data_IF_030497078950
#
_entry.id   IF_030497078950
#
_cell.length_a   1.000
_cell.length_b   1.000
_cell.length_c   1.000
_cell.angle_alpha   90.00
_cell.angle_beta   90.00
_cell.angle_gamma   90.00
#
_symmetry.space_group_name_H-M   'P 1'
#
loop_
_entity.id
_entity.type
_entity.pdbx_description
1 polymer ?
#
# COMPACT_ATOMS: atom_id res chain seq x y z
N UNK A 1 22.33 -0.46 23.72
CA UNK A 1 21.54 0.60 24.46
C UNK A 1 20.73 -1.07 25.24
N UNK A 2 20.72 -1.08 26.72
CA UNK A 2 20.80 -1.73 27.42
C UNK A 2 19.18 -2.30 27.97
N UNK A 3 18.55 -2.47 26.30
CA UNK A 3 17.02 -3.54 26.55
C UNK A 3 17.41 -4.81 26.18
N UNK A 4 16.78 -5.94 27.13
CA UNK A 4 16.16 -6.67 26.77
C UNK A 4 14.71 -6.77 26.16
N UNK A 5 15.24 -7.92 24.81
CA UNK A 5 14.23 -8.06 24.32
C UNK A 5 13.19 -9.30 24.21
N UNK A 6 11.82 -9.29 23.81
CA UNK A 6 11.08 -10.43 23.34
C UNK A 6 10.51 -10.38 21.84
N UNK A 7 10.90 -11.40 21.26
CA UNK A 7 10.22 -11.29 20.08
C UNK A 7 9.14 -12.21 19.56
N UNK A 8 8.12 -11.69 19.91
CA UNK A 8 6.83 -13.06 19.54
C UNK A 8 6.82 -12.90 17.86
N UNK A 9 6.95 -13.83 17.28
CA UNK A 9 6.42 -14.02 15.57
C UNK A 9 5.02 -14.79 15.27
N UNK A 10 4.01 -14.57 14.88
CA UNK A 10 3.40 -16.05 14.41
C UNK A 10 3.80 -16.79 13.54
N UNK A 11 3.90 -18.04 13.22
CA UNK A 11 3.92 -19.20 12.33
C UNK A 11 3.11 -18.96 11.10
N UNK A 12 1.88 -18.47 11.42
CA UNK A 12 0.75 -18.37 10.62
C UNK A 12 0.11 -17.16 10.83
N UNK A 13 -0.87 -16.71 9.38
CA UNK A 13 -1.77 -15.83 9.79
C UNK A 13 -2.61 -15.50 10.37
N UNK A 14 -2.62 -15.64 11.93
CA UNK A 14 -3.62 -16.23 12.72
C UNK A 14 -3.76 -15.53 13.63
N UNK A 15 -3.43 -14.13 13.90
CA UNK A 15 -3.62 -13.00 14.54
C UNK A 15 -3.14 -13.07 15.94
N UNK A 16 -2.13 -13.98 16.40
CA UNK A 16 -1.62 -13.67 17.89
C UNK A 16 -2.78 -14.49 19.01
N UNK A 17 -3.55 -15.87 18.50
CA UNK A 17 -4.76 -16.24 18.87
C UNK A 17 -4.46 -15.85 20.81
N UNK A 18 -5.34 -15.61 21.47
CA UNK A 18 -5.21 -15.47 22.96
C UNK A 18 -4.31 -17.46 23.34
N UNK A 19 -5.00 -18.44 23.22
CA UNK A 19 -4.74 -19.81 23.57
C UNK A 19 -2.95 -20.00 23.49
N UNK A 20 -2.38 -19.32 22.50
CA UNK A 20 -1.42 -19.10 21.83
C UNK A 20 -0.46 -18.34 22.75
N UNK A 21 -0.90 -17.15 23.01
CA UNK A 21 -0.25 -15.99 23.62
C UNK A 21 -0.12 -16.51 25.23
N UNK A 22 -1.39 -16.90 26.08
CA UNK A 22 -1.45 -17.24 27.04
C UNK A 22 -0.23 -17.99 27.52
N UNK A 23 1.20 -18.97 26.93
CA UNK A 23 2.04 -19.61 27.12
C UNK A 23 3.45 -19.09 27.37
N UNK A 24 3.40 -18.11 25.74
CA UNK A 24 4.27 -16.94 25.34
C UNK A 24 4.23 -15.97 26.88
N UNK A 25 3.16 -15.29 27.33
CA UNK A 25 2.95 -14.61 28.39
C UNK A 25 3.27 -14.71 29.67
N UNK A 26 3.60 -16.27 30.10
CA UNK A 26 3.91 -16.98 31.13
C UNK A 26 4.95 -16.85 31.47
N UNK A 27 6.07 -17.46 30.54
CA UNK A 27 7.30 -17.47 29.88
C UNK A 27 7.90 -16.02 30.27
N UNK A 28 7.09 -14.90 29.60
CA UNK A 28 7.99 -13.09 29.05
C UNK A 28 7.99 -13.04 30.73
N UNK A 29 6.81 -13.06 31.34
CA UNK A 29 6.10 -12.75 33.32
C UNK A 29 7.15 -13.15 34.03
N UNK A 30 7.59 -14.64 33.94
CA UNK A 30 8.47 -14.91 34.96
C UNK A 30 9.84 -14.30 34.56
N UNK A 31 10.40 -14.53 33.44
CA UNK A 31 11.61 -13.68 33.37
C UNK A 31 11.71 -12.39 34.03
N UNK A 32 10.77 -11.28 33.69
CA UNK A 32 10.18 -9.86 34.08
C UNK A 32 9.85 -9.92 35.53
N UNK A 33 10.21 -10.57 36.39
CA UNK A 33 9.76 -11.13 37.80
C UNK A 33 10.81 -11.44 38.13
N UNK A 34 12.00 -11.96 37.78
CA UNK A 34 13.67 -12.11 37.71
C UNK A 34 14.20 -10.29 37.61
N UNK A 35 14.21 -10.59 36.84
CA UNK A 35 15.16 -9.01 35.83
C UNK A 35 14.73 -7.02 36.47
N UNK A 36 13.36 -7.30 36.92
CA UNK A 36 12.65 -6.19 37.14
C UNK A 36 12.79 -4.69 36.54
N UNK A 37 12.25 -4.77 35.33
CA UNK A 37 12.89 -3.74 34.63
C UNK A 37 12.00 -2.90 34.60
N UNK A 38 12.81 -1.34 34.80
CA UNK A 38 12.28 -0.19 35.00
C UNK A 38 10.51 0.23 33.99
N UNK A 39 10.91 -0.15 32.95
CA UNK A 39 9.85 -0.09 32.44
C UNK A 39 9.23 -1.33 31.35
N UNK A 40 8.37 -2.00 30.80
CA UNK A 40 8.28 -2.41 29.78
C UNK A 40 7.43 -2.25 28.51
N UNK A 41 7.61 -2.28 27.63
CA UNK A 41 6.86 -1.62 26.18
C UNK A 41 6.34 -2.98 25.05
N UNK A 42 5.28 -3.17 24.64
CA UNK A 42 4.89 -3.31 23.53
C UNK A 42 4.86 -3.03 22.71
N UNK A 43 5.58 -3.38 21.19
CA UNK A 43 5.27 -2.50 20.37
C UNK A 43 4.75 -3.83 19.03
N UNK A 44 4.20 -2.94 17.83
CA UNK A 44 3.78 -3.91 16.83
C UNK A 44 3.96 -3.66 15.70
N UNK A 45 3.19 -3.65 14.53
CA UNK A 45 3.02 -3.12 13.24
C UNK A 45 1.41 -4.24 12.59
N UNK A 46 0.16 -3.39 12.37
CA UNK A 46 -1.00 -4.65 11.63
C UNK A 46 -1.32 -5.52 12.57
N UNK A 47 -1.34 -6.38 12.55
CA UNK A 47 -1.47 -7.98 13.36
C UNK A 47 -0.39 -7.91 14.79
N UNK A 48 0.62 -7.00 14.65
CA UNK A 48 1.38 -7.03 15.34
C UNK A 48 1.29 -6.05 16.54
N UNK A 49 0.42 -4.88 16.04
CA UNK A 49 -0.06 -3.32 16.94
C UNK A 49 -1.43 -4.17 17.33
N UNK A 50 -2.32 -5.06 16.79
CA UNK A 50 -3.46 -5.45 17.54
C UNK A 50 -2.88 -6.56 18.74
N UNK A 51 -1.90 -7.27 18.86
CA UNK A 51 -1.07 -7.89 19.61
C UNK A 51 -0.21 -7.08 20.79
N UNK A 52 0.12 -6.20 20.43
CA UNK A 52 0.69 -4.89 21.31
C UNK A 52 -0.31 -4.58 22.07
N UNK A 53 -1.56 -3.81 21.50
CA UNK A 53 -2.35 -3.69 22.75
C UNK A 53 -2.78 -4.62 23.23
N UNK A 54 -3.46 -5.53 22.81
CA UNK A 54 -4.14 -6.30 23.37
C UNK A 54 -4.06 -7.57 24.64
N UNK A 55 -2.25 -7.07 24.57
CA UNK A 55 -1.56 -7.77 25.52
C UNK A 55 -0.74 -7.32 26.60
N UNK A 56 -1.21 -5.66 26.22
CA UNK A 56 -0.01 -4.77 27.82
C UNK A 56 -0.60 -5.15 28.64
N UNK A 57 -1.80 -4.75 29.18
CA UNK A 57 -2.73 -5.30 30.30
C UNK A 57 -1.80 -6.39 30.93
N UNK A 58 -1.78 -7.55 30.31
CA UNK A 58 -1.09 -9.04 30.80
C UNK A 58 0.24 -8.77 30.92
N UNK A 59 0.69 -8.22 30.38
CA UNK A 59 2.40 -7.77 30.02
C UNK A 59 2.80 -6.73 31.41
N UNK A 60 1.91 -6.21 32.02
CA UNK A 60 2.24 -5.00 32.74
C UNK A 60 2.77 -3.78 31.58
N UNK A 61 2.92 -3.54 30.39
CA UNK A 61 3.36 -2.93 29.54
C UNK A 61 2.66 -2.02 28.56
N UNK A 62 3.32 -0.68 28.73
CA UNK A 62 2.96 0.39 27.75
C UNK A 62 2.96 0.20 26.25
N UNK A 63 1.67 -0.25 25.72
CA UNK A 63 1.65 -0.22 23.58
C UNK A 63 1.88 1.06 23.09
N UNK A 64 3.03 0.44 21.72
CA UNK A 64 3.21 1.32 20.70
C UNK A 64 2.96 0.75 19.71
N UNK A 65 1.54 0.99 19.32
CA UNK A 65 0.93 0.25 18.49
C UNK A 65 0.85 0.80 16.95
N UNK A 66 1.17 0.40 16.01
CA UNK A 66 1.22 1.28 13.97
C UNK A 66 0.65 0.48 13.68
N UNK A 67 -0.95 1.46 12.94
CA UNK A 67 -1.89 0.70 12.42
C UNK A 67 -2.30 -0.40 12.65
N UNK A 68 -3.04 -0.54 14.23
CA UNK A 68 -3.56 -1.82 14.72
C UNK A 68 -5.02 -2.20 13.94
N UNK A 69 -4.83 -3.44 13.71
CA UNK A 69 -6.58 -4.07 13.06
C UNK A 69 -7.25 -3.85 14.90
N UNK A 70 -8.34 -3.97 14.67
CA UNK A 70 -9.37 -4.11 16.12
C UNK A 70 -10.17 -5.93 15.78
N UNK A 71 -10.07 -5.85 14.50
CA UNK A 71 -10.54 -7.40 14.84
C UNK A 71 -10.48 -7.94 13.41
N UNK A 72 -10.13 -9.79 13.66
CA UNK A 72 -9.86 -11.01 12.17
C UNK A 72 -11.19 -11.24 11.84
N UNK A 73 -12.67 -11.27 12.70
CA UNK A 73 -13.59 -11.69 12.36
C UNK A 73 -14.80 -10.77 11.37
N UNK A 74 -14.98 -11.29 10.13
CA UNK A 74 -15.75 -10.60 9.32
C UNK A 74 -17.00 -10.76 9.83
N UNK A 75 -17.70 -10.92 10.70
CA UNK A 75 -19.01 -10.92 10.83
C UNK A 75 -18.87 -9.76 11.80
N UNK A 76 -17.43 -9.32 12.62
CA UNK A 76 -17.80 -7.85 12.96
C UNK A 76 -16.50 -6.79 12.34
N UNK A 77 -16.78 -7.23 11.28
CA UNK A 77 -16.02 -5.89 10.19
C UNK A 77 -16.67 -5.01 9.42
N UNK A 78 -17.95 -5.05 9.99
CA UNK A 78 -18.66 -4.20 9.27
C UNK A 78 -19.10 -3.87 7.88
N UNK A 79 -18.52 -5.38 6.99
CA UNK A 79 -18.44 -4.90 5.18
C UNK A 79 -17.28 -3.75 5.30
N UNK A 80 -16.22 -3.82 5.82
CA UNK A 80 -14.96 -3.65 5.64
C UNK A 80 -14.52 -5.05 5.10
N UNK A 81 -13.55 -5.32 4.14
CA UNK A 81 -12.90 -6.05 3.37
C UNK A 81 -11.71 -6.29 3.65
N UNK A 82 -10.84 -7.23 4.34
CA UNK A 82 -9.78 -7.77 4.27
C UNK A 82 -9.14 -8.45 3.72
N UNK A 83 -7.50 -9.17 3.41
CA UNK A 83 -7.09 -9.92 2.88
C UNK A 83 -7.12 -11.25 4.25
N UNK A 84 -6.87 -10.58 5.29
CA UNK A 84 -6.94 -11.66 6.49
C UNK A 84 -7.88 -12.32 6.39
N UNK A 85 -8.97 -11.97 6.40
CA UNK A 85 -10.43 -12.74 6.84
C UNK A 85 -10.78 -14.42 6.10
N UNK A 86 -10.05 -14.57 5.30
CA UNK A 86 -9.77 -15.88 4.58
C UNK A 86 -9.60 -16.55 5.76
N UNK A 87 -8.30 -16.37 6.94
CA UNK A 87 -7.57 -17.51 7.75
C UNK A 87 -8.39 -16.86 8.73
N UNK A 88 -9.79 -16.39 9.57
CA UNK A 88 -10.45 -16.62 10.27
C UNK A 88 -11.23 -17.69 10.65
N UNK A 89 -11.27 -18.18 11.78
CA UNK A 89 -11.22 -19.83 12.48
C UNK A 89 -11.75 -19.58 13.67
N UNK A 90 -13.34 -19.54 13.73
CA UNK A 90 -13.93 -19.48 14.65
C UNK A 90 -13.90 -19.92 16.49
N UNK A 91 -12.92 -21.53 15.83
CA UNK A 91 -12.59 -21.93 17.20
C UNK A 91 -11.20 -21.30 17.63
N UNK A 92 -10.51 -20.79 16.75
CA UNK A 92 -9.05 -19.61 17.36
C UNK A 92 -9.48 -18.66 17.85
N UNK A 93 -10.59 -17.57 17.14
CA UNK A 93 -10.09 -16.22 16.72
C UNK A 93 -11.49 -15.48 17.58
N UNK A 94 -12.49 -16.41 18.22
CA UNK A 94 -13.40 -16.39 19.43
C UNK A 94 -12.82 -15.00 20.02
N UNK A 95 -13.60 -14.35 20.38
CA UNK A 95 -13.48 -12.63 21.48
C UNK A 95 -12.19 -11.89 20.97
N UNK A 96 -11.65 -12.27 20.15
CA UNK A 96 -9.90 -11.88 20.11
C UNK A 96 -10.14 -10.19 19.18
N UNK A 97 -11.28 -9.49 20.01
CA UNK A 97 -11.36 -7.75 20.12
C UNK A 97 -10.66 -7.08 21.00
N UNK A 98 -10.17 -6.16 20.30
CA UNK A 98 -9.78 -5.39 21.85
C UNK A 98 -10.46 -4.91 22.88
N UNK A 99 -10.34 -4.76 24.02
CA UNK A 99 -11.30 -4.46 25.07
C UNK A 99 -10.51 -3.30 26.03
N UNK A 100 -11.26 -2.58 27.18
CA UNK A 100 -10.53 -1.88 27.82
C UNK A 100 -9.98 -2.67 28.83
N UNK A 101 -9.79 -3.84 29.29
CA UNK A 101 -9.21 -4.24 30.27
C UNK A 101 -8.26 -4.94 29.64
N UNK A 102 -7.89 -5.14 28.23
CA UNK A 102 -6.52 -5.67 27.91
C UNK A 102 -5.12 -4.45 27.25
N UNK A 103 -5.88 -3.14 27.73
CA UNK A 103 -4.61 -2.17 26.97
C UNK A 103 -4.72 -1.55 28.42
N UNK A 104 -3.36 -1.82 28.51
CA UNK A 104 -2.40 -0.91 29.56
C UNK A 104 -2.51 0.56 29.21
N UNK A 105 -2.85 1.74 30.73
CA UNK A 105 -3.22 2.85 30.68
C UNK A 105 -2.23 3.47 30.31
N UNK A 106 -1.75 4.84 29.25
CA UNK A 106 -0.71 5.22 28.68
C UNK A 106 -0.60 4.68 27.37
N UNK A 107 -1.04 3.62 26.99
CA UNK A 107 -0.66 2.80 25.38
C UNK A 107 -1.25 3.79 24.24
N UNK A 108 -0.78 4.19 23.14
CA UNK A 108 -0.78 4.86 22.07
C UNK A 108 -0.36 3.86 20.83
N UNK A 109 -1.26 4.50 20.08
CA UNK A 109 -1.33 4.21 18.46
C UNK A 109 -1.61 5.02 17.53
N UNK A 110 -0.58 4.84 16.21
CA UNK A 110 -0.65 5.46 15.07
C UNK A 110 -1.75 5.03 14.23
N UNK A 111 -2.36 5.78 13.21
CA UNK A 111 -3.46 5.59 12.15
C UNK A 111 -3.22 6.79 10.89
N UNK A 112 -3.92 6.19 9.66
CA UNK A 112 -3.77 7.45 8.73
C UNK A 112 -5.39 7.21 8.98
N UNK A 113 -6.21 8.73 9.34
CA UNK A 113 -7.47 9.11 9.29
C UNK A 113 -8.27 9.11 7.98
N UNK A 114 -6.70 9.37 6.88
CA UNK A 114 -7.57 9.14 5.37
C UNK A 114 -7.57 7.95 4.72
N UNK A 115 -6.87 6.93 5.46
CA UNK A 115 -7.42 5.38 5.09
C UNK A 115 -8.09 4.63 6.04
N UNK A 116 -9.26 4.12 4.96
CA UNK A 116 -10.45 3.85 4.95
C UNK A 116 -10.03 2.81 6.43
N UNK A 117 -9.84 1.83 5.77
CA UNK A 117 -9.21 0.41 7.09
C UNK A 117 -9.22 0.79 8.23
N UNK A 118 -8.27 1.71 8.22
CA UNK A 118 -7.09 2.30 9.28
C UNK A 118 -7.81 3.46 9.98
N UNK A 119 -8.85 3.90 9.36
CA UNK A 119 -10.19 4.69 9.73
C UNK A 119 -10.97 3.70 10.91
N UNK A 120 -11.47 2.77 10.20
CA UNK A 120 -12.11 2.04 10.83
C UNK A 120 -11.84 1.46 12.15
N UNK A 121 -10.62 0.92 11.72
CA UNK A 121 -10.10 0.03 12.99
C UNK A 121 -9.50 0.54 14.76
N UNK A 122 -9.24 2.13 14.16
CA UNK A 122 -9.14 3.08 15.23
C UNK A 122 -9.81 3.45 15.36
N UNK A 123 -11.39 3.66 14.84
CA UNK A 123 -12.62 3.81 15.66
C UNK A 123 -13.18 3.25 16.78
N UNK A 124 -12.82 1.64 15.94
CA UNK A 124 -13.09 0.59 17.22
C UNK A 124 -13.03 0.00 17.92
N UNK A 125 -11.05 0.64 18.12
CA UNK A 125 -10.30 0.69 19.16
C UNK A 125 -10.40 1.86 20.14
N UNK A 126 -10.61 2.90 19.62
CA UNK A 126 -10.90 4.12 20.57
C UNK A 126 -12.61 4.04 21.28
N UNK A 127 -13.48 3.45 20.71
CA UNK A 127 -14.56 2.70 21.47
C UNK A 127 -14.43 1.83 22.61
N UNK A 128 -13.48 1.20 22.33
CA UNK A 128 -13.40 -0.02 23.09
C UNK A 128 -12.15 -0.38 24.04
N UNK A 129 -10.90 0.81 24.08
CA UNK A 129 -10.07 1.04 24.78
C UNK A 129 -9.82 2.22 25.67
N UNK A 130 -8.84 2.29 26.16
CA UNK A 130 -8.10 3.65 26.67
C UNK A 130 -6.67 3.84 26.18
N UNK A 131 -6.52 3.26 25.05
CA UNK A 131 -5.42 3.76 24.04
C UNK A 131 -5.49 5.19 23.19
N UNK A 132 -4.44 5.68 23.48
CA UNK A 132 -4.66 6.78 23.00
C UNK A 132 -3.89 7.15 21.35
N UNK A 133 -5.29 7.76 20.53
CA UNK A 133 -4.99 7.68 18.67
C UNK A 133 -3.78 9.06 19.06
N UNK A 134 -2.75 8.41 18.33
CA UNK A 134 -1.86 9.68 17.31
C UNK A 134 -1.80 9.80 15.71
N UNK A 135 -2.77 11.08 15.11
CA UNK A 135 -3.29 10.68 13.86
C UNK A 135 -1.53 11.08 13.37
N UNK A 136 -1.69 10.18 11.93
CA UNK A 136 -0.52 10.04 11.19
C UNK A 136 -0.68 10.22 9.64
N UNK A 137 -1.46 11.22 9.16
CA UNK A 137 -1.82 11.39 7.73
C UNK A 137 -0.97 11.12 6.55
N UNK A 138 -1.80 10.48 5.37
CA UNK A 138 -1.00 10.03 4.17
C UNK A 138 0.14 9.28 4.90
N UNK A 139 -0.41 8.70 5.58
CA UNK A 139 0.72 7.04 5.87
C UNK A 139 0.34 5.71 5.01
N UNK A 140 -0.79 5.71 5.09
CA UNK A 140 -2.07 4.32 4.72
C UNK A 140 -1.49 3.78 5.80
N UNK A 141 -1.65 2.43 5.46
CA UNK A 141 -1.28 0.99 6.62
C UNK A 141 0.33 1.09 7.02
N UNK A 142 0.87 1.76 6.33
CA UNK A 142 2.33 1.92 6.79
C UNK A 142 2.91 2.89 7.86
N UNK A 143 1.95 3.22 8.77
CA UNK A 143 2.86 4.40 9.88
C UNK A 143 4.24 4.02 10.25
N UNK A 144 4.41 2.75 10.52
CA UNK A 144 5.61 2.18 11.09
C UNK A 144 6.67 3.06 10.36
N UNK A 145 7.18 2.88 9.14
CA UNK A 145 7.85 3.55 8.83
C UNK A 145 8.08 4.90 8.40
N UNK A 146 6.56 5.43 8.85
CA UNK A 146 6.70 7.27 8.87
C UNK A 146 7.23 7.86 9.84
N UNK A 147 7.45 6.50 11.13
CA UNK A 147 7.76 6.67 12.44
C UNK A 147 9.15 6.80 12.35
N UNK A 148 9.84 5.78 11.78
CA UNK A 148 11.15 5.90 11.51
C UNK A 148 11.81 6.81 10.80
N UNK A 149 11.10 7.28 9.04
CA UNK A 149 11.55 8.58 8.30
C UNK A 149 11.44 10.04 9.52
N UNK A 150 10.81 10.04 10.43
CA UNK A 150 10.51 11.17 10.89
C UNK A 150 11.46 11.29 12.35
N UNK A 151 11.80 10.04 12.89
CA UNK A 151 12.64 9.56 13.66
C UNK A 151 11.51 9.65 15.41
N UNK A 152 10.53 9.98 14.91
CA UNK A 152 9.41 9.88 16.38
C UNK A 152 9.48 8.39 16.93
N UNK A 153 10.12 7.63 16.43
CA UNK A 153 10.37 6.12 17.22
C UNK A 153 11.53 6.59 18.43
N UNK A 154 12.12 6.99 18.14
CA UNK A 154 13.35 7.55 19.18
C UNK A 154 12.80 8.18 20.35
N UNK A 155 12.06 9.29 20.09
CA UNK A 155 11.32 9.77 21.12
C UNK A 155 10.61 9.22 22.05
N UNK A 156 9.79 7.88 21.53
CA UNK A 156 9.99 6.93 21.98
C UNK A 156 10.52 5.92 23.45
N UNK A 157 11.49 5.64 22.44
CA UNK A 157 12.37 4.81 22.71
C UNK A 157 13.60 4.92 23.82
N UNK A 158 13.76 6.79 23.97
CA UNK A 158 14.95 7.48 24.35
C UNK A 158 14.22 7.63 25.31
N UNK A 159 13.08 8.10 25.81
CA UNK A 159 12.43 8.53 26.85
C UNK A 159 12.67 7.42 28.38
N UNK A 160 13.20 8.42 28.88
CA UNK A 160 13.05 7.31 30.41
C UNK A 160 11.94 7.58 31.36
N UNK A 161 10.53 8.55 30.43
CA UNK A 161 9.55 7.96 31.14
C UNK A 161 8.86 6.63 30.87
N UNK A 162 7.70 6.60 31.84
CA UNK A 162 7.22 5.32 31.37
C UNK A 162 5.70 5.92 30.67
N UNK A 163 5.40 7.35 30.60
CA UNK A 163 4.31 7.62 30.15
C UNK A 163 4.86 8.52 28.34
N UNK A 164 3.81 8.36 27.74
CA UNK A 164 4.42 8.70 26.21
C UNK A 164 3.67 10.00 26.24
N UNK A 165 4.28 10.84 25.94
CA UNK A 165 3.59 12.21 25.71
C UNK A 165 2.97 12.44 23.79
N UNK A 166 1.83 11.68 23.81
CA UNK A 166 1.27 11.89 22.55
C UNK A 166 1.17 13.47 21.85
N UNK A 167 0.98 14.60 22.24
CA UNK A 167 1.21 15.83 21.92
C UNK A 167 2.35 15.97 21.19
N UNK A 168 3.74 16.56 21.86
CA UNK A 168 5.15 15.93 21.28
C UNK A 168 5.49 15.26 20.35
N UNK A 169 4.91 13.64 20.28
CA UNK A 169 5.20 12.63 19.17
C UNK A 169 4.11 13.18 18.30
N UNK A 170 2.77 13.78 18.12
CA UNK A 170 2.09 14.47 17.08
C UNK A 170 2.94 15.68 16.42
N UNK A 171 3.29 16.44 17.19
CA UNK A 171 4.14 17.63 16.59
C UNK A 171 5.49 17.08 16.30
N UNK A 172 6.23 16.11 16.63
CA UNK A 172 7.37 15.93 15.75
C UNK A 172 7.04 15.05 14.48
N UNK A 173 6.36 14.09 14.20
CA UNK A 173 5.70 13.83 13.32
C UNK A 173 5.32 15.02 12.00
N UNK A 174 3.93 15.36 12.98
CA UNK A 174 3.89 16.97 11.76
C UNK A 174 5.34 17.28 11.47
N UNK A 175 6.08 18.29 12.17
CA UNK A 175 7.16 18.89 11.71
C UNK A 175 8.02 18.33 10.57
N UNK A 176 7.91 17.24 11.27
CA UNK A 176 9.59 15.92 10.25
C UNK A 176 8.81 15.41 9.00
N UNK A 177 7.30 15.43 8.67
CA UNK A 177 6.40 14.11 7.91
C UNK A 177 6.77 14.25 6.42
N UNK A 178 7.53 15.74 5.77
CA UNK A 178 8.51 15.79 4.67
C UNK A 178 9.42 15.26 4.80
N UNK A 179 10.30 14.66 5.25
CA UNK A 179 11.29 13.18 5.03
C UNK A 179 10.82 12.16 4.86
N UNK A 180 9.35 11.80 5.04
CA UNK A 180 8.86 10.48 4.65
C UNK A 180 8.14 9.97 3.14
N UNK A 181 8.87 8.80 3.03
CA UNK A 181 8.61 8.82 1.74
C UNK A 181 7.28 8.25 1.60
N UNK A 182 6.79 7.51 2.51
CA UNK A 182 5.30 7.15 2.78
C UNK A 182 4.28 8.10 2.58
N UNK A 183 4.76 9.00 3.42
CA UNK A 183 3.77 10.88 3.47
C UNK A 183 3.57 10.96 2.08
N UNK A 184 4.95 11.19 0.95
CA UNK A 184 4.74 11.87 -0.15
C UNK A 184 4.13 11.04 -0.89
N UNK A 185 4.08 9.31 -1.17
CA UNK A 185 3.10 8.94 -1.71
C UNK A 185 2.13 8.58 -1.79
N UNK A 186 1.57 8.69 -0.42
CA UNK A 186 -0.09 8.23 -0.05
C UNK A 186 -0.64 9.92 -0.49
N UNK A 187 0.19 11.11 -0.34
CA UNK A 187 -0.49 12.69 -0.64
C UNK A 187 -0.83 13.01 -2.14
N UNK A 188 0.43 11.49 -2.54
CA UNK A 188 -0.06 11.96 -4.61
C UNK A 188 -1.28 11.25 -4.30
N UNK A 189 -1.35 10.29 -4.42
CA UNK A 189 -2.58 9.09 -4.67
C UNK A 189 -4.01 9.98 -3.68
N UNK A 190 -3.88 10.58 -2.71
CA UNK A 190 -5.21 11.04 -1.99
C UNK A 190 -5.28 12.33 -2.80
N UNK A 191 -4.25 13.47 -3.15
CA UNK A 191 -4.62 14.64 -3.95
C UNK A 191 -5.57 14.52 -5.56
N UNK A 192 -4.67 13.30 -5.97
CA UNK A 192 -4.69 13.10 -7.30
C UNK A 192 -6.14 12.93 -7.80
N UNK A 193 -7.14 12.13 -6.52
CA UNK A 193 -8.56 12.18 -7.03
C UNK A 193 -9.47 13.41 -7.24
N UNK A 194 -8.90 14.62 -7.07
CA UNK A 194 -9.46 15.73 -7.72
C UNK A 194 -8.04 16.46 -8.25
N UNK A 195 -7.52 16.33 -9.72
CA UNK A 195 -6.65 16.64 -10.19
C UNK A 195 -6.56 17.99 -10.48
N UNK A 196 -7.82 18.74 -10.75
CA UNK A 196 -8.35 20.13 -11.62
C UNK A 196 -7.77 21.19 -10.25
N UNK A 197 -8.40 20.39 -9.09
CA UNK A 197 -8.00 21.41 -7.76
C UNK A 197 -7.12 21.28 -7.33
N UNK A 198 -6.14 20.39 -7.35
CA UNK A 198 -4.80 20.26 -6.36
C UNK A 198 -3.76 19.69 -7.13
N UNK A 199 -3.93 20.08 -8.78
CA UNK A 199 -2.15 20.23 -9.60
C UNK A 199 -0.96 20.29 -8.83
N UNK A 200 -1.11 21.49 -8.44
CA UNK A 200 0.18 22.16 -8.11
C UNK A 200 0.71 21.07 -6.53
N UNK A 201 -0.30 21.09 -5.40
CA UNK A 201 0.10 20.01 -4.48
C UNK A 201 0.24 18.77 -4.76
N UNK A 202 -0.01 18.30 -6.34
CA UNK A 202 0.12 16.62 -6.67
C UNK A 202 1.48 16.87 -6.93
N UNK A 203 1.97 18.23 -7.99
CA UNK A 203 3.06 17.78 -9.21
C UNK A 203 4.40 18.32 -7.17
N UNK A 204 3.86 18.88 -6.29
CA UNK A 204 4.84 19.32 -4.89
C UNK A 204 5.09 17.96 -4.72
N UNK A 205 3.82 17.28 -4.22
CA UNK A 205 4.40 15.68 -3.17
C UNK A 205 5.05 14.98 -4.49
N UNK A 206 4.29 14.71 -5.50
CA UNK A 206 5.55 13.81 -6.47
C UNK A 206 6.79 14.14 -6.94
N UNK A 207 7.07 15.36 -7.09
CA UNK A 207 8.45 15.69 -7.09
C UNK A 207 9.24 15.40 -5.80
N UNK A 208 8.83 15.25 -4.28
CA UNK A 208 9.54 14.98 -3.34
C UNK A 208 9.35 13.88 -2.92
N UNK A 209 8.13 12.90 -3.25
CA UNK A 209 8.18 11.17 -3.58
C UNK A 209 9.20 10.69 -4.48
N UNK A 210 9.60 11.18 -6.13
CA UNK A 210 10.67 10.96 -6.67
C UNK A 210 12.06 11.39 -5.98
N UNK A 211 12.57 12.30 -5.51
CA UNK A 211 13.56 12.82 -4.41
C UNK A 211 13.77 11.09 -3.36
N UNK A 212 12.85 10.79 -2.91
CA UNK A 212 13.45 9.81 -1.25
C UNK A 212 13.03 8.53 -2.39
N UNK A 213 12.09 7.88 -3.31
CA UNK A 213 11.89 6.63 -4.32
C UNK A 213 12.63 7.39 -5.27
N UNK A 214 13.75 7.21 -5.75
CA UNK A 214 14.70 7.74 -6.43
C UNK A 214 14.91 6.51 -8.04
N UNK A 215 14.12 5.40 -7.27
CA UNK A 215 14.37 4.27 -8.22
C UNK A 215 13.04 3.56 -8.49
N UNK A 216 12.01 4.26 -8.05
CA UNK A 216 10.40 3.68 -7.74
C UNK A 216 9.84 4.55 -9.02
N UNK A 217 9.28 3.53 -9.95
CA UNK A 217 8.39 4.31 -10.93
C UNK A 217 7.43 4.96 -11.07
N UNK A 218 6.75 4.12 -9.73
CA UNK A 218 5.02 5.26 -9.34
C UNK A 218 5.34 6.44 -8.94
N UNK A 219 6.11 7.03 -8.50
CA UNK A 219 5.80 8.87 -7.79
C UNK A 219 6.35 9.28 -9.37
N UNK A 220 7.06 9.01 -10.42
CA UNK A 220 7.19 9.60 -11.66
C UNK A 220 6.56 9.33 -12.65
N UNK A 221 5.81 8.09 -12.76
CA UNK A 221 4.55 8.35 -13.64
C UNK A 221 3.59 9.67 -13.24
N UNK A 222 3.26 9.20 -11.84
CA UNK A 222 2.48 10.19 -11.42
C UNK A 222 2.97 12.04 -11.46
N UNK A 223 4.22 12.21 -11.72
CA UNK A 223 4.45 13.22 -11.95
C UNK A 223 4.57 13.61 -13.40
N UNK A 224 4.82 12.63 -14.21
CA UNK A 224 4.53 12.73 -15.58
C UNK A 224 3.02 13.16 -16.15
N UNK A 225 1.98 12.44 -15.08
CA UNK A 225 0.90 12.60 -15.54
C UNK A 225 0.30 14.36 -15.48
N UNK A 226 1.34 14.50 -14.23
CA UNK A 226 0.58 15.72 -13.53
C UNK A 226 1.23 17.16 -14.58
N UNK A 227 2.71 16.58 -15.19
CA UNK A 227 3.45 17.43 -15.64
C UNK A 227 2.64 17.70 -17.24
N UNK A 228 2.59 16.77 -17.78
CA UNK A 228 1.75 16.38 -19.13
C UNK A 228 0.07 17.50 -18.94
N UNK A 229 -0.84 17.14 -17.97
CA UNK A 229 -1.73 17.68 -18.03
C UNK A 229 -1.77 19.56 -17.74
N UNK A 230 -1.15 19.51 -17.09
CA UNK A 230 -0.14 21.09 -16.92
C UNK A 230 0.77 22.17 -18.44
N UNK A 231 0.56 20.75 -19.27
CA UNK A 231 1.36 21.68 -20.67
C UNK A 231 2.81 21.74 -20.14
N UNK A 232 3.42 21.22 -19.47
CA UNK A 232 5.22 20.94 -19.29
C UNK A 232 5.50 19.55 -19.68
N UNK A 233 4.81 19.31 -21.31
CA UNK A 233 5.43 18.30 -21.83
C UNK A 233 6.82 17.83 -22.03
N UNK A 234 7.47 18.13 -21.73
CA UNK A 234 9.04 17.87 -21.78
C UNK A 234 9.94 17.44 -21.04
N UNK A 235 8.92 18.02 -19.63
CA UNK A 235 9.63 17.47 -18.20
C UNK A 235 8.71 15.93 -17.94
N UNK A 236 7.35 15.89 -18.28
CA UNK A 236 6.81 15.00 -18.42
C UNK A 236 7.08 13.69 -19.16
N UNK A 237 7.84 14.21 -20.20
CA UNK A 237 8.63 12.97 -21.20
C UNK A 237 9.72 12.61 -20.36
N UNK A 238 10.46 13.35 -19.99
CA UNK A 238 11.72 13.26 -19.21
C UNK A 238 11.69 11.95 -17.67
N UNK A 239 10.17 12.64 -17.38
CA UNK A 239 9.70 11.70 -15.90
C UNK A 239 9.52 10.56 -16.64
N UNK A 240 8.56 10.33 -17.50
CA UNK A 240 8.02 9.07 -18.00
C UNK A 240 9.02 8.28 -18.41
N UNK A 241 10.26 8.99 -19.28
CA UNK A 241 11.28 7.76 -19.72
C UNK A 241 12.17 7.07 -18.17
N UNK A 242 12.24 7.93 -17.74
CA UNK A 242 12.80 7.53 -16.08
C UNK A 242 11.91 6.63 -15.26
N UNK A 243 10.64 6.19 -15.83
CA UNK A 243 9.91 5.50 -15.27
C UNK A 243 10.65 4.60 -15.33
N UNK A 244 10.06 4.42 -17.00
CA UNK A 244 10.47 3.14 -17.58
C UNK A 244 11.61 2.67 -17.37
N UNK A 245 12.70 3.10 -17.45
CA UNK A 245 14.40 2.91 -16.93
C UNK A 245 14.05 1.75 -15.82
N UNK A 246 13.15 2.27 -14.90
CA UNK A 246 13.08 1.80 -13.28
C UNK A 246 12.10 1.07 -13.31
N UNK A 247 11.20 0.08 -14.71
CA UNK A 247 10.14 -0.55 -14.29
C UNK A 247 10.37 -1.99 -14.56
N UNK A 248 10.52 -3.07 -13.54
CA UNK A 248 10.54 -4.38 -13.49
C UNK A 248 10.32 -4.97 -13.68
N UNK A 249 10.13 -6.37 -13.76
CA UNK A 249 8.92 -7.47 -14.32
C UNK A 249 8.09 -7.66 -13.21
N UNK A 250 8.52 -7.54 -11.88
CA UNK A 250 7.72 -7.36 -10.72
C UNK A 250 6.60 -6.10 -10.51
N UNK A 251 7.18 -5.02 -11.30
CA UNK A 251 6.44 -4.11 -11.41
C UNK A 251 4.61 -4.54 -11.68
N UNK A 252 3.59 -3.84 -10.57
CA UNK A 252 2.27 -3.61 -10.66
C UNK A 252 1.94 -3.40 -12.46
N UNK A 253 0.94 -4.48 -12.93
CA UNK A 253 0.80 -4.18 -14.19
C UNK A 253 0.04 -2.76 -14.62
N UNK A 254 -0.89 -2.16 -13.82
CA UNK A 254 -0.89 -1.09 -13.98
C UNK A 254 -0.02 0.44 -13.80
N UNK A 255 1.15 0.27 -13.27
CA UNK A 255 2.30 0.82 -13.85
C UNK A 255 2.94 0.66 -14.89
N UNK A 256 2.81 -0.31 -15.54
CA UNK A 256 3.18 -0.62 -17.15
C UNK A 256 2.57 -0.26 -18.02
N UNK A 257 0.98 -0.36 -17.76
CA UNK A 257 -0.01 0.29 -18.51
C UNK A 257 0.24 2.05 -18.63
N UNK A 258 0.17 2.66 -17.54
CA UNK A 258 0.45 3.92 -17.35
C UNK A 258 1.71 4.51 -18.08
N UNK A 259 3.14 3.50 -17.93
CA UNK A 259 3.89 4.22 -18.65
C UNK A 259 3.61 3.97 -20.17
N UNK A 260 3.39 3.01 -21.24
CA UNK A 260 2.84 2.72 -22.19
C UNK A 260 2.45 3.65 -22.76
N UNK A 261 0.92 3.87 -22.01
CA UNK A 261 -0.09 5.02 -22.56
C UNK A 261 0.81 6.65 -22.55
N UNK A 262 1.23 7.00 -21.75
CA UNK A 262 2.03 8.16 -21.29
C UNK A 262 3.39 8.29 -22.04
N UNK A 263 4.36 7.35 -22.78
CA UNK A 263 5.08 7.35 -23.61
C UNK A 263 4.49 7.37 -24.76
N UNK A 264 2.89 6.75 -25.19
CA UNK A 264 2.15 6.93 -26.32
C UNK A 264 1.89 8.26 -26.82
N UNK A 265 1.36 8.71 -25.53
CA UNK A 265 1.09 10.00 -25.90
C UNK A 265 2.03 11.73 -25.95
N UNK A 266 3.24 11.01 -25.03
CA UNK A 266 4.01 12.63 -25.11
C UNK A 266 5.16 11.89 -25.89
N UNK A 267 6.02 10.68 -26.57
CA UNK A 267 6.58 10.36 -26.88
C UNK A 267 6.40 9.80 -28.98
N UNK A 268 4.76 9.74 -28.82
CA UNK A 268 4.80 9.07 -29.83
C UNK A 268 4.42 7.12 -29.65
N UNK A 269 4.59 6.49 -31.24
CA UNK A 269 3.92 5.31 -30.97
C UNK A 269 4.69 4.30 -30.67
N UNK A 270 6.39 4.75 -31.06
CA UNK A 270 7.50 4.01 -31.41
C UNK A 270 8.03 3.90 -29.49
N UNK A 271 7.92 4.40 -28.91
CA UNK A 271 8.41 4.12 -27.49
C UNK A 271 7.19 3.15 -27.05
N UNK A 272 6.37 3.53 -26.93
CA UNK A 272 4.78 2.58 -26.74
C UNK A 272 4.91 1.21 -26.87
N UNK A 273 5.30 1.34 -28.44
CA UNK A 273 5.45 -0.14 -28.88
C UNK A 273 6.88 -0.73 -28.02
N UNK A 274 7.74 -0.24 -28.26
CA UNK A 274 9.25 -0.93 -27.31
C UNK A 274 8.72 -1.44 -25.91
N UNK A 275 8.12 -0.51 -25.04
CA UNK A 275 7.32 -0.89 -23.81
C UNK A 275 6.40 -1.95 -23.62
N UNK A 276 4.93 -1.83 -24.84
CA UNK A 276 4.57 -2.90 -24.93
C UNK A 276 5.32 -4.09 -25.44
N UNK A 277 6.37 -4.52 -26.03
CA UNK A 277 6.98 -5.59 -26.46
C UNK A 277 7.59 -6.02 -25.55
N UNK A 278 8.24 -5.15 -24.43
CA UNK A 278 8.89 -5.69 -23.06
C UNK A 278 8.29 -6.72 -22.14
N UNK A 279 6.99 -5.27 -22.27
CA UNK A 279 5.55 -6.04 -20.55
C UNK A 279 4.99 -7.61 -21.31
N UNK A 280 5.22 -7.74 -23.48
CA UNK A 280 4.71 -9.12 -23.21
C UNK A 280 5.98 -9.98 -23.41
N UNK A 281 7.25 -10.05 -23.16
CA UNK A 281 8.45 -10.57 -22.99
C UNK A 281 8.63 -11.27 -21.71
N UNK A 282 7.82 -10.47 -20.83
CA UNK A 282 7.53 -10.20 -19.19
C UNK A 282 6.77 -11.27 -18.83
N UNK A 283 5.98 -10.91 -19.47
CA UNK A 283 4.46 -11.55 -19.23
C UNK A 283 3.21 -11.72 -20.51
N UNK A 284 3.80 -13.02 -20.98
CA UNK A 284 3.04 -13.29 -22.19
C UNK A 284 2.12 -13.75 -21.96
N UNK A 285 1.60 -14.53 -21.28
CA UNK A 285 -0.01 -14.92 -20.91
C UNK A 285 -0.76 -13.77 -20.30
N UNK A 286 -0.46 -12.55 -20.32
CA UNK A 286 -1.25 -11.20 -19.76
C UNK A 286 -1.60 -10.63 -21.04
N UNK A 287 -2.95 -11.15 -21.42
CA UNK A 287 -3.84 -11.01 -22.60
C UNK A 287 -3.87 -9.20 -22.73
N UNK A 288 -4.05 -8.66 -21.41
CA UNK A 288 -4.19 -7.18 -21.91
C UNK A 288 -2.84 -6.23 -22.35
N UNK A 289 -1.48 -7.20 -21.86
CA UNK A 289 -0.37 -6.67 -22.47
C UNK A 289 -0.22 -7.38 -24.14
N UNK A 290 -0.79 -8.38 -24.73
CA UNK A 290 -0.68 -8.77 -25.86
C UNK A 290 -1.26 -7.60 -26.47
N UNK A 291 -2.75 -7.10 -26.11
CA UNK A 291 -3.83 -6.71 -26.75
C UNK A 291 -2.66 -4.60 -26.83
N UNK A 292 -2.05 -4.47 -25.51
CA UNK A 292 -1.40 -3.21 -25.82
C UNK A 292 -0.65 -3.10 -27.56
N UNK A 293 0.34 -4.65 -27.24
CA UNK A 293 1.17 -4.74 -28.47
C UNK A 293 0.96 -4.45 -29.65
N UNK A 294 0.00 -5.62 -29.59
CA UNK A 294 -1.20 -5.39 -31.18
C UNK A 294 -1.69 -3.66 -31.54
N UNK A 295 -2.38 -2.96 -30.81
CA UNK A 295 -2.49 -1.73 -30.94
C UNK A 295 -1.35 -1.11 -31.28
N UNK A 296 -0.25 -0.77 -30.49
CA UNK A 296 0.95 -0.34 -31.55
C UNK A 296 1.29 -1.04 -32.42
N UNK A 297 1.63 -1.54 -32.47
CA UNK A 297 1.70 -2.85 -34.18
C UNK A 297 0.96 -2.32 -35.12
N UNK A 298 -0.37 -2.34 -34.94
CA UNK A 298 -1.11 -1.80 -36.05
C UNK A 298 -1.20 0.05 -36.28
N UNK A 299 -1.01 0.59 -35.28
CA UNK A 299 -0.88 2.07 -35.09
C UNK A 299 0.33 2.33 -35.69
N UNK A 300 1.08 2.05 -35.71
CA UNK A 300 2.85 1.93 -36.41
C UNK A 300 2.69 0.87 -38.00
N UNK A 301 1.34 0.76 -38.50
CA UNK A 301 1.00 -0.41 -39.90
C UNK A 301 1.76 -1.61 -39.84
N UNK A 302 2.41 -1.95 -38.99
CA UNK A 302 2.82 -3.45 -39.31
C UNK A 302 1.50 -4.51 -38.51
N UNK A 303 0.75 -4.61 -39.87
CA UNK A 303 -0.43 -5.04 -39.55
C UNK A 303 -0.57 -6.66 -39.44
N UNK A 304 -0.03 -7.08 -40.15
CA UNK A 304 0.68 -8.85 -39.83
C UNK A 304 1.14 -9.15 -38.82
N UNK A 305 1.87 -8.70 -37.97
CA UNK A 305 2.30 -8.88 -36.68
C UNK A 305 1.41 -8.26 -36.18
N UNK A 306 0.31 -7.37 -35.78
CA UNK A 306 -0.95 -7.11 -34.85
C UNK A 306 -2.02 -8.00 -35.20
N UNK A 307 -1.66 -8.59 -36.47
CA UNK A 307 -3.00 -9.60 -36.46
C UNK A 307 -2.55 -11.08 -36.36
N UNK A 308 -1.42 -11.40 -36.37
CA UNK A 308 -0.88 -12.33 -35.74
C UNK A 308 -1.16 -12.31 -33.81
N UNK A 309 -0.98 -11.51 -33.19
CA UNK A 309 -1.02 -11.27 -32.25
C UNK A 309 -2.62 -10.73 -31.65
N UNK A 310 -3.94 -10.42 -32.41
CA UNK A 310 -5.15 -10.48 -32.26
C UNK A 310 -5.58 -11.90 -32.08
N UNK A 311 -5.33 -13.00 -32.96
CA UNK A 311 -5.67 -13.85 -33.46
C UNK A 311 -5.30 -15.08 -31.76
N UNK A 312 -4.06 -14.41 -31.25
CA UNK A 312 -3.53 -15.33 -30.78
C UNK A 312 -4.35 -15.01 -29.53
N UNK A 313 -4.62 -13.79 -29.13
CA UNK A 313 -5.58 -13.10 -28.18
C UNK A 313 -6.96 -13.85 -28.34
N UNK A 314 -7.41 -14.19 -29.42
CA UNK A 314 -9.33 -14.66 -29.67
C UNK A 314 -8.83 -16.01 -29.75
N UNK A 315 -7.98 -16.60 -29.43
CA UNK A 315 -7.35 -18.10 -29.13
C UNK A 315 -7.45 -18.64 -27.57
N UNK A 316 -7.09 -17.56 -26.97
CA UNK A 316 -6.85 -17.60 -25.55
C UNK A 316 -9.06 -17.74 -25.01
N UNK A 317 -9.61 -17.27 -25.84
CA UNK A 317 -10.93 -17.52 -24.96
C UNK A 317 -11.19 -15.75 -24.15
N UNK A 318 -10.72 -15.33 -23.47
CA UNK A 318 -10.59 -14.53 -22.78
C UNK A 318 -11.05 -13.56 -22.65
N UNK A 319 -11.45 -12.60 -22.01
CA UNK A 319 -12.55 -11.18 -21.70
C UNK A 319 -11.35 -10.35 -22.17
N UNK A 320 -11.59 -9.61 -23.16
CA UNK A 320 -10.99 -8.32 -23.24
C UNK A 320 -11.88 -7.46 -22.68
N UNK A 321 -10.99 -6.61 -21.66
CA UNK A 321 -11.37 -5.35 -20.76
C UNK A 321 -12.35 -4.35 -21.60
N UNK A 322 -12.37 -4.06 -22.59
CA UNK A 322 -12.66 -3.13 -23.59
C UNK A 322 -12.94 -3.85 -25.04
N UNK A 323 -14.24 -4.19 -25.08
CA UNK A 323 -14.71 -4.70 -25.64
C UNK A 323 -15.03 -4.14 -27.54
N UNK A 324 -15.19 -2.72 -27.05
CA UNK A 324 -15.13 -1.88 -28.03
C UNK A 324 -14.19 -1.48 -28.71
N UNK A 325 -13.23 -1.29 -28.11
CA UNK A 325 -11.85 -1.03 -28.26
C UNK A 325 -11.53 -2.06 -29.09
N UNK A 326 -11.45 -3.16 -28.71
CA UNK A 326 -10.84 -4.33 -29.06
C UNK A 326 -11.52 -4.91 -30.79
N UNK A 327 -12.86 -4.72 -30.99
CA UNK A 327 -13.69 -4.68 -32.12
C UNK A 327 -13.33 -3.58 -33.46
N UNK A 328 -12.92 -2.62 -32.89
CA UNK A 328 -12.40 -1.12 -33.73
C UNK A 328 -11.40 -1.65 -34.07
N UNK A 329 -10.27 -2.36 -33.20
CA UNK A 329 -8.44 -2.52 -33.57
C UNK A 329 -8.96 -4.14 -34.38
N UNK A 330 -9.67 -4.52 -34.73
CA UNK A 330 -10.16 -6.05 -35.27
C UNK A 330 -10.13 -4.98 -36.83
N UNK A 331 -11.47 -4.01 -37.37
CA UNK A 331 -11.81 -3.07 -38.19
C UNK A 331 -10.33 -2.75 -38.45
N UNK A 332 -9.49 -1.99 -37.61
CA UNK A 332 -8.13 -1.47 -38.24
C UNK A 332 -7.32 -2.38 -38.85
N UNK A 333 -7.37 -3.34 -38.15
CA UNK A 333 -6.79 -4.78 -38.48
C UNK A 333 -7.01 -5.01 -40.22
N UNK A 334 -8.49 -5.11 -40.54
CA UNK A 334 -8.94 -5.34 -41.57
C UNK A 334 -9.57 -6.87 -40.92
N UNK A 335 -9.68 -7.34 -39.66
CA UNK A 335 -10.06 -8.35 -39.65
C UNK A 335 -11.83 -8.71 -39.20
N UNK A 336 -12.65 -8.34 -40.60
CA UNK A 336 -13.64 -8.23 -40.86
C UNK A 336 -14.19 -9.34 -40.22
N UNK A 337 -13.82 -10.65 -40.41
CA UNK A 337 -14.94 -11.73 -40.09
C UNK A 337 -14.62 -12.23 -38.89
N UNK A 338 -13.41 -11.89 -38.25
CA UNK A 338 -13.28 -12.00 -36.92
C UNK A 338 -14.22 -10.95 -36.09
N UNK A 339 -14.60 -9.82 -36.49
CA UNK A 339 -15.09 -8.96 -36.02
C UNK A 339 -16.73 -9.06 -36.03
N UNK A 340 -17.20 -9.72 -37.05
CA UNK A 340 -18.65 -9.99 -37.37
C UNK A 340 -18.85 -10.69 -36.34
N UNK A 341 -18.38 -12.07 -36.10
CA UNK A 341 -18.51 -13.28 -35.26
C UNK A 341 -18.81 -12.86 -34.31
N UNK A 342 -17.55 -12.01 -33.97
CA UNK A 342 -17.38 -11.25 -31.96
C UNK A 342 -18.23 -10.47 -31.76
N UNK A 343 -19.26 -9.44 -32.70
CA UNK A 343 -20.55 -8.48 -32.57
C UNK A 343 -21.68 -8.95 -32.83
N UNK A 344 -21.61 -10.19 -32.85
CA UNK A 344 -22.98 -11.01 -32.39
C UNK A 344 -23.31 -10.67 -30.99
#
# INVERSE_FOLDING_TARGET
MGYSLYGVMSKSPNWFPRKDMEGAIRVINSDLQQSRPLSIITYGHSQGGYAALRYSADLNAVAIASSPQYTIDPAKSEGMAGPYYKFFDSSLHEEMEIRREHVKKGSVFFYDPIFEEDSWHARKIIENSDATPILAPFTGHATILHLIDTGAIDSIFNSDQITIDAFSIRKKIRNHRGKSVIYWINRVYALSRNVDRFAGEIEHAARNAVKFASRSPEPRVELAKILYRTGRHEEAGSAISLAFTFVEEASREEVWYEIIELLGKIHGPKPALLASQLLVLYRPALIHAQFLLAYYLIYTKRFEEGRAILRQILSYGGHVSDRNQFLSLLLEAGMQAEWKELSK
#
